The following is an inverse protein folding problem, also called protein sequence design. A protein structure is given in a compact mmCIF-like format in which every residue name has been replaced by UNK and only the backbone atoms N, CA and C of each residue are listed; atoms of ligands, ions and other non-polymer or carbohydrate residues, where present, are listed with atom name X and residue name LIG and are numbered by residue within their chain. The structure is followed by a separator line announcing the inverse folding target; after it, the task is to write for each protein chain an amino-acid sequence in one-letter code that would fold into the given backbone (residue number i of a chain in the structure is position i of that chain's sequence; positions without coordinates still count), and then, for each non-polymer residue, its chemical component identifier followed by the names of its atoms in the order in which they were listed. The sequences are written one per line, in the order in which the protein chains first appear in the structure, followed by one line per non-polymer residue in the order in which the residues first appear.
data_IF_822047383043
#
_entry.id   IF_822047383043
#
_cell.length_a   1.000
_cell.length_b   1.000
_cell.length_c   1.000
_cell.angle_alpha   90.00
_cell.angle_beta   90.00
_cell.angle_gamma   90.00
#
_symmetry.space_group_name_H-M   'P 1'
#
loop_
_entity.id
_entity.type
_entity.pdbx_description
1 polymer ?
#
# COMPACT_ATOMS: atom_id res chain seq x y z
N UNK A 1 -1.07 -10.77 -3.71
CA UNK A 1 -0.84 -11.32 -2.47
C UNK A 1 -0.72 -12.71 -2.37
N UNK A 2 -0.27 -13.48 -2.71
CA UNK A 2 0.09 -14.69 -2.16
C UNK A 2 1.73 -14.44 -1.19
N UNK A 3 2.47 -13.97 -2.22
CA UNK A 3 4.05 -13.95 -1.77
C UNK A 3 4.12 -12.77 -0.44
N UNK A 4 3.16 -11.49 -0.66
CA UNK A 4 3.24 -10.80 0.42
C UNK A 4 2.54 -11.33 1.81
N UNK A 5 1.52 -12.68 1.05
CA UNK A 5 1.50 -13.54 2.98
C UNK A 5 2.73 -14.47 3.27
N UNK A 6 3.11 -15.34 2.47
CA UNK A 6 4.70 -15.80 2.73
C UNK A 6 5.95 -14.61 2.97
N UNK A 7 5.71 -13.57 2.86
CA UNK A 7 6.68 -12.89 3.64
C UNK A 7 6.12 -12.80 4.96
N UNK A 8 4.77 -12.32 5.18
CA UNK A 8 3.89 -11.43 6.73
C UNK A 8 4.13 -12.72 7.14
N UNK A 9 4.04 -14.37 7.06
CA UNK A 9 4.01 -15.25 7.68
C UNK A 9 5.34 -15.21 8.15
N UNK A 10 6.41 -15.05 7.85
CA UNK A 10 7.49 -15.56 7.74
C UNK A 10 8.07 -14.44 8.80
N UNK A 11 7.82 -13.03 8.89
CA UNK A 11 8.73 -11.99 9.21
C UNK A 11 7.97 -11.54 10.05
N UNK A 12 6.40 -11.44 10.00
CA UNK A 12 5.75 -10.96 10.79
C UNK A 12 4.40 -12.05 11.46
N UNK A 13 3.69 -11.19 12.41
CA UNK A 13 2.38 -11.81 12.98
C UNK A 13 1.47 -12.78 12.35
N UNK A 14 1.45 -12.77 11.02
CA UNK A 14 0.21 -13.42 9.92
C UNK A 14 -0.92 -12.80 10.02
N UNK A 15 -1.00 -11.65 10.79
CA UNK A 15 -2.51 -10.73 10.85
C UNK A 15 -2.31 -9.48 10.21
N UNK A 16 -3.26 -9.67 9.74
CA UNK A 16 -3.40 -8.66 7.99
C UNK A 16 -4.80 -7.53 8.71
N UNK A 17 -4.73 -5.84 8.64
CA UNK A 17 -6.44 -5.53 8.01
C UNK A 17 -6.28 -5.53 6.74
N UNK A 18 -7.38 -6.20 5.82
CA UNK A 18 -7.06 -5.92 4.36
C UNK A 18 -8.52 -5.25 4.15
N UNK A 19 -8.55 -3.65 4.56
CA UNK A 19 -7.83 -2.59 4.50
C UNK A 19 -7.91 -1.44 5.74
N UNK A 20 -6.86 -0.70 5.43
CA UNK A 20 -7.06 0.13 6.52
C UNK A 20 -8.03 1.46 5.79
N UNK A 21 -8.71 1.79 6.84
CA UNK A 21 -9.54 2.76 6.39
C UNK A 21 -9.39 4.23 5.53
N UNK A 22 -7.92 4.17 5.39
CA UNK A 22 -7.19 5.06 4.07
C UNK A 22 -7.16 4.13 2.96
N UNK A 23 -6.75 3.35 3.24
CA UNK A 23 -6.70 2.21 1.71
C UNK A 23 -5.35 1.24 1.89
N UNK A 24 -4.52 1.48 2.63
CA UNK A 24 -3.33 0.74 3.04
C UNK A 24 -3.76 -0.87 3.32
N UNK A 25 -2.31 -1.71 2.75
CA UNK A 25 -3.06 -3.12 3.28
C UNK A 25 -1.65 -3.30 4.91
N UNK A 26 -2.75 -3.36 5.96
CA UNK A 26 -1.69 -3.36 7.28
C UNK A 26 -1.27 -4.68 7.16
N UNK A 27 -0.44 -4.59 7.74
CA UNK A 27 1.03 -5.97 8.14
C UNK A 27 0.92 -5.35 10.00
N UNK A 28 -0.24 -6.55 10.55
CA UNK A 28 -0.57 -5.98 11.83
C UNK A 28 0.29 -6.79 13.17
N UNK A 29 1.94 -6.28 12.72
CA UNK A 29 2.47 -6.47 14.33
C UNK A 29 3.99 -7.06 13.45
N UNK A 30 5.23 -6.58 13.95
CA UNK A 30 5.91 -7.38 13.95
C UNK A 30 7.09 -6.67 14.98
N UNK A 31 8.72 -6.89 14.87
CA UNK A 31 10.14 -6.57 15.82
C UNK A 31 10.12 -5.49 14.83
N UNK A 32 11.48 -5.04 15.75
CA UNK A 32 11.91 -3.50 14.72
C UNK A 32 13.12 -4.10 13.82
N UNK A 33 13.89 -5.56 15.02
CA UNK A 33 14.54 -5.89 13.70
C UNK A 33 14.28 -6.46 12.08
N UNK A 34 12.48 -6.65 12.21
CA UNK A 34 12.62 -6.98 11.16
C UNK A 34 11.97 -5.61 9.71
N UNK A 35 11.49 -4.93 10.17
CA UNK A 35 11.19 -3.87 9.32
C UNK A 35 12.36 -3.35 8.28
N UNK A 36 13.11 -3.68 8.19
CA UNK A 36 14.51 -3.37 6.93
C UNK A 36 14.28 -4.22 6.36
N UNK A 37 14.18 -5.39 6.68
CA UNK A 37 14.40 -6.91 5.90
C UNK A 37 12.86 -6.79 5.16
N UNK A 38 11.95 -6.36 5.62
CA UNK A 38 10.45 -7.00 5.20
C UNK A 38 10.68 -5.59 4.03
N UNK A 39 11.16 -4.27 4.24
CA UNK A 39 11.36 -3.29 3.14
C UNK A 39 11.98 -3.75 1.96
N UNK A 40 12.98 -4.41 2.39
CA UNK A 40 14.37 -4.62 1.75
C UNK A 40 13.45 -6.17 0.16
N UNK A 41 12.37 -6.88 0.68
CA UNK A 41 11.82 -7.76 0.41
C UNK A 41 10.81 -7.00 -0.21
N UNK A 42 9.82 -6.10 0.33
CA UNK A 42 8.90 -5.62 -0.68
C UNK A 42 9.63 -4.77 -1.88
N UNK A 43 10.25 -3.97 -1.77
CA UNK A 43 11.19 -3.37 -2.55
C UNK A 43 11.30 -4.52 -3.99
N UNK A 44 12.87 -5.25 -3.27
CA UNK A 44 13.65 -5.54 -4.48
C UNK A 44 12.94 -7.02 -5.03
N UNK A 45 11.86 -7.97 -4.13
CA UNK A 45 11.80 -8.69 -5.28
C UNK A 45 10.04 -8.79 -5.03
N UNK A 46 9.22 -7.97 -4.94
CA UNK A 46 7.30 -7.34 -4.74
C UNK A 46 7.43 -6.19 -5.65
N UNK A 47 8.44 -5.25 -5.78
CA UNK A 47 8.28 -4.03 -6.43
C UNK A 47 6.95 -3.22 -6.06
N UNK A 48 6.65 -3.36 -4.51
CA UNK A 48 5.95 -2.89 -3.72
C UNK A 48 6.31 -1.54 -2.88
N UNK A 49 5.92 -0.94 -2.41
CA UNK A 49 6.35 0.27 -1.75
C UNK A 49 5.64 0.56 -0.21
N UNK A 50 6.24 1.35 0.92
CA UNK A 50 5.10 1.49 1.78
C UNK A 50 4.33 2.38 2.00
N UNK A 51 3.06 2.42 2.33
CA UNK A 51 2.19 3.54 2.78
C UNK A 51 2.56 5.20 3.61
N UNK A 52 1.59 6.08 3.31
CA UNK A 52 2.37 7.01 4.01
C UNK A 52 2.19 7.04 5.23
N UNK A 53 2.34 7.70 6.21
CA UNK A 53 1.81 7.49 7.76
C UNK A 53 2.71 9.16 8.35
N UNK A 54 2.23 9.80 9.53
CA UNK A 54 2.92 11.20 10.30
C UNK A 54 2.21 12.28 9.41
N UNK A 55 2.83 13.03 9.63
CA UNK A 55 2.85 15.16 9.35
C UNK A 55 3.22 14.90 7.74
N UNK A 56 2.75 14.18 6.79
CA UNK A 56 2.84 14.74 5.22
C UNK A 56 1.84 13.50 4.37
N UNK A 57 1.86 13.94 3.29
CA UNK A 57 0.64 13.62 2.40
C UNK A 57 0.65 11.45 2.47
N UNK A 58 -1.10 11.47 2.62
CA UNK A 58 -1.32 9.85 3.00
C UNK A 58 -1.45 9.44 1.87
N UNK A 59 -1.43 7.77 2.00
CA UNK A 59 -1.89 7.14 0.87
C UNK A 59 -3.11 7.68 0.26
N UNK A 60 -3.20 8.02 -1.30
CA UNK A 60 -4.29 7.70 -1.95
C UNK A 60 -5.37 6.95 -2.53
N UNK A 61 -6.99 7.09 -2.18
CA UNK A 61 -7.44 5.85 -2.59
C UNK A 61 -8.91 6.60 -3.38
N UNK A 62 -9.37 5.37 -4.34
CA UNK A 62 -10.31 6.11 -4.76
C UNK A 62 -11.43 5.36 -4.85
N UNK A 63 -12.69 5.24 -5.85
CA UNK A 63 -13.73 4.58 -5.84
C UNK A 63 -13.27 3.52 -6.89
N UNK A 64 -13.75 2.78 -7.60
CA UNK A 64 -13.23 1.72 -8.61
C UNK A 64 -13.80 2.25 -10.35
N UNK A 65 -14.36 3.60 -9.79
CA UNK A 65 -14.30 4.06 -11.22
C UNK A 65 -14.67 3.52 -12.45
N UNK A 66 -14.08 3.87 -13.80
CA UNK A 66 -14.33 3.31 -15.29
C UNK A 66 -14.07 1.82 -14.93
N UNK A 67 -13.39 1.35 -14.30
CA UNK A 67 -13.12 -0.20 -14.15
C UNK A 67 -14.36 -1.50 -14.06
N UNK A 68 -15.39 -0.28 -13.70
CA UNK A 68 -16.81 -1.19 -13.55
C UNK A 68 -18.46 -0.38 -12.99
N UNK A 69 -17.70 1.39 -13.09
CA UNK A 69 -18.89 1.54 -12.88
C UNK A 69 -19.41 3.11 -14.41
N UNK A 70 -20.58 2.73 -14.17
CA UNK A 70 -20.83 3.21 -15.91
C UNK A 70 -21.42 4.50 -15.89
N UNK A 71 -21.32 5.19 -14.08
CA UNK A 71 -21.06 6.41 -13.92
C UNK A 71 -19.82 7.12 -13.48
N UNK A 72 -18.86 6.27 -13.96
CA UNK A 72 -17.26 7.22 -13.50
C UNK A 72 -17.38 8.55 -14.77
N UNK A 73 -17.28 9.55 -14.07
CA UNK A 73 -16.63 10.78 -15.17
C UNK A 73 -15.68 10.62 -15.63
N UNK A 74 -14.61 10.03 -15.17
CA UNK A 74 -12.99 10.71 -15.21
C UNK A 74 -12.98 9.30 -15.17
N UNK A 75 -10.97 8.51 -15.11
CA UNK A 75 -10.46 7.57 -14.61
C UNK A 75 -10.25 8.15 -13.45
N UNK A 76 -10.45 7.68 -12.42
CA UNK A 76 -10.48 7.79 -10.74
C UNK A 76 -9.28 6.69 -10.77
N UNK A 77 -8.87 5.55 -11.06
CA UNK A 77 -7.65 5.01 -10.77
C UNK A 77 -6.43 5.59 -11.44
N UNK A 78 -6.67 6.02 -12.19
CA UNK A 78 -4.88 6.37 -13.15
C UNK A 78 -4.50 7.72 -12.51
N UNK A 79 -5.86 8.75 -12.02
CA UNK A 79 -5.52 9.99 -11.43
C UNK A 79 -5.37 9.39 -9.72
N UNK A 80 -5.17 8.63 -9.31
CA UNK A 80 -5.01 8.11 -8.08
C UNK A 80 -3.53 7.64 -7.61
N UNK A 81 -3.61 6.68 -8.92
CA UNK A 81 -1.74 6.54 -9.19
C UNK A 81 -0.91 7.49 -9.64
N UNK A 82 -1.50 8.50 -10.62
CA UNK A 82 -0.67 9.07 -11.31
C UNK A 82 -0.21 10.00 -10.03
N UNK A 83 -1.14 10.60 -8.93
CA UNK A 83 -0.55 11.45 -8.18
C UNK A 83 0.19 10.96 -6.99
N UNK A 84 -0.27 9.30 -6.73
CA UNK A 84 0.65 8.99 -5.86
C UNK A 84 1.96 8.84 -6.35
N UNK A 85 2.33 8.42 -7.87
CA UNK A 85 3.23 8.79 -8.10
C UNK A 85 4.39 9.96 -8.13
N UNK A 86 3.52 10.96 -8.77
CA UNK A 86 4.23 12.29 -8.57
C UNK A 86 4.61 12.91 -7.73
N UNK A 87 3.73 12.24 -6.21
CA UNK A 87 4.26 13.08 -5.07
C UNK A 87 4.29 11.86 -4.00
N UNK A 88 5.41 11.10 -4.33
CA UNK A 88 6.19 9.92 -3.81
C UNK A 88 6.99 10.95 -2.24
N UNK A 89 7.85 11.95 -2.54
CA UNK A 89 8.55 12.33 -1.72
C UNK A 89 8.20 12.95 -0.58
N UNK A 90 6.23 13.70 -1.15
CA UNK A 90 5.67 14.42 0.16
C UNK A 90 4.86 13.53 0.80
N UNK A 91 4.58 11.92 0.43
CA UNK A 91 4.52 10.73 0.75
C UNK A 91 5.09 10.09 2.22
N UNK A 92 5.93 10.30 2.07
CA UNK A 92 7.46 9.86 3.29
C UNK A 92 8.16 10.67 4.19
#
# INVERSE_FOLDING_TARGET
LRQICDLWDFRGSGLTNMHGSTGDIVLLGTRTEQLEEIFGTLTHELNQDLGGSGSNLRTPACCLGESRCEWACYDTQELCYQLTMEYQDELH
#
